data_IF_089487484726
#
_entry.id   IF_089487484726
#
_cell.length_a   1.000
_cell.length_b   1.000
_cell.length_c   1.000
_cell.angle_alpha   90.00
_cell.angle_beta   90.00
_cell.angle_gamma   90.00
#
_symmetry.space_group_name_H-M   'P 1'
#
loop_
_entity.id
_entity.type
_entity.pdbx_description
1 polymer ?
#
# COMPACT_ATOMS: atom_id res chain seq x y z
N UNK A 1 43.55 -7.91 -3.63
CA UNK A 1 42.22 -7.97 -4.49
C UNK A 1 40.91 -7.65 -3.61
N UNK A 2 40.78 -6.69 -4.38
CA UNK A 2 39.09 -5.87 -3.64
C UNK A 2 38.54 -6.94 -4.10
N UNK A 3 37.48 -7.06 -2.56
CA UNK A 3 36.16 -7.90 -2.77
C UNK A 3 35.43 -6.84 -2.42
N UNK A 4 34.55 -6.74 -4.27
CA UNK A 4 33.35 -6.13 -4.38
C UNK A 4 32.16 -6.40 -3.29
N UNK A 5 32.06 -6.06 -2.32
CA UNK A 5 30.57 -6.97 -2.14
C UNK A 5 29.25 -5.86 -3.25
N UNK A 6 28.87 -6.80 -3.67
CA UNK A 6 27.58 -5.92 -4.62
C UNK A 6 26.64 -6.66 -3.35
N UNK A 7 25.99 -5.65 -2.87
CA UNK A 7 24.64 -5.30 -2.26
C UNK A 7 23.98 -5.64 -3.13
N UNK A 8 23.40 -6.54 -3.26
CA UNK A 8 21.89 -6.59 -3.31
C UNK A 8 20.99 -5.94 -2.52
N UNK A 9 20.75 -5.00 -3.11
CA UNK A 9 19.33 -3.96 -2.73
C UNK A 9 18.19 -4.86 -3.11
N UNK A 10 17.47 -5.40 -2.32
CA UNK A 10 16.05 -6.08 -2.32
C UNK A 10 14.95 -4.86 -2.25
N UNK A 11 14.56 -4.90 -4.10
CA UNK A 11 13.63 -3.75 -4.11
C UNK A 11 12.38 -4.00 -3.14
N UNK A 12 12.18 -2.76 -2.93
CA UNK A 12 10.85 -2.64 -1.64
C UNK A 12 9.49 -3.36 -2.71
N UNK A 13 8.84 -3.88 -1.77
CA UNK A 13 7.55 -4.26 -2.51
C UNK A 13 5.97 -3.45 -1.50
N UNK A 14 5.83 -3.39 -2.95
CA UNK A 14 4.47 -2.46 -2.83
C UNK A 14 2.81 -3.43 -3.23
N UNK A 15 2.14 -3.22 -2.43
CA UNK A 15 1.17 -4.34 -2.36
C UNK A 15 -0.26 -3.34 -2.36
N UNK A 16 -0.54 -3.17 -4.27
CA UNK A 16 -2.22 -2.36 -4.29
C UNK A 16 -3.30 -3.64 -3.53
N UNK A 17 -4.20 -3.04 -3.12
CA UNK A 17 -5.51 -3.56 -2.33
C UNK A 17 -6.58 -3.00 -3.16
N UNK A 18 -7.29 -2.87 -4.19
CA UNK A 18 -8.28 -2.37 -4.94
C UNK A 18 -8.89 -3.09 -6.15
N UNK A 19 -10.35 -3.64 -5.90
CA UNK A 19 -10.77 -4.45 -7.19
C UNK A 19 -11.04 -3.58 -8.28
N UNK A 20 -11.34 -2.23 -7.97
CA UNK A 20 -11.22 -1.41 -9.45
C UNK A 20 -9.65 -1.86 -10.32
N UNK A 21 -10.17 -2.53 -11.38
CA UNK A 21 -8.60 -2.72 -12.29
C UNK A 21 -8.19 -1.43 -13.24
N UNK A 22 -9.10 -0.46 -13.54
CA UNK A 22 -8.72 0.94 -13.66
C UNK A 22 -7.87 1.61 -13.09
N UNK A 23 -8.16 1.52 -11.74
CA UNK A 23 -7.59 2.10 -10.57
C UNK A 23 -5.76 1.91 -10.20
N UNK A 24 -6.10 0.42 -10.39
CA UNK A 24 -4.76 -0.74 -10.23
C UNK A 24 -3.90 0.07 -11.26
N UNK A 25 -4.18 -0.07 -12.71
CA UNK A 25 -3.68 0.82 -13.66
C UNK A 25 -3.14 1.36 -14.04
N UNK A 26 -3.67 2.73 -13.41
CA UNK A 26 -3.65 3.93 -12.81
C UNK A 26 -2.40 4.00 -11.93
N UNK A 27 -2.45 3.31 -11.08
CA UNK A 27 -1.62 3.90 -9.45
C UNK A 27 -0.19 2.64 -10.46
N UNK A 28 -0.22 1.82 -11.09
CA UNK A 28 1.12 1.33 -11.92
C UNK A 28 1.66 2.08 -13.14
N UNK A 29 0.98 2.81 -13.91
CA UNK A 29 1.73 3.56 -14.42
C UNK A 29 1.82 4.88 -13.90
N UNK A 30 1.57 5.44 -12.80
CA UNK A 30 2.27 6.39 -12.06
C UNK A 30 3.18 6.38 -11.20
N UNK A 31 3.38 4.98 -10.98
CA UNK A 31 4.55 4.49 -10.24
C UNK A 31 5.61 4.02 -11.07
N UNK A 32 5.33 3.99 -12.30
CA UNK A 32 6.02 3.81 -13.54
C UNK A 32 7.56 4.12 -13.66
N UNK A 33 8.66 3.41 -13.59
CA UNK A 33 10.45 3.90 -12.96
C UNK A 33 10.99 3.93 -11.59
N UNK A 34 9.92 3.49 -10.88
CA UNK A 34 10.23 3.34 -9.19
C UNK A 34 11.16 1.65 -9.39
N UNK A 35 12.53 1.74 -8.35
CA UNK A 35 12.61 0.54 -7.88
C UNK A 35 12.12 -0.44 -7.11
N UNK A 36 10.90 -0.59 -7.28
CA UNK A 36 9.66 -1.19 -6.58
C UNK A 36 8.86 -1.97 -7.32
N UNK A 37 8.69 -3.67 -6.28
CA UNK A 37 8.15 -4.70 -7.07
C UNK A 37 6.44 -4.35 -6.87
N UNK A 38 5.66 -4.00 -7.75
CA UNK A 38 4.48 -3.62 -7.70
C UNK A 38 3.36 -4.84 -7.29
N UNK A 39 2.61 -5.52 -6.76
CA UNK A 39 2.10 -6.48 -6.89
C UNK A 39 0.11 -5.93 -6.33
N UNK A 40 -0.81 -6.77 -7.05
CA UNK A 40 -2.28 -6.12 -6.79
C UNK A 40 -2.91 -7.40 -6.42
N UNK A 41 -3.93 -6.80 -5.29
CA UNK A 41 -4.97 -8.10 -5.36
C UNK A 41 -6.14 -7.29 -4.96
N UNK A 42 -7.72 -7.68 -5.14
CA UNK A 42 -8.77 -7.63 -5.39
C UNK A 42 -9.92 -7.83 -4.22
N UNK A 43 -9.08 -8.89 -2.79
CA UNK A 43 -9.72 -8.81 -2.03
C UNK A 43 -9.06 -8.62 -0.54
N UNK A 44 -9.50 -8.73 0.39
CA UNK A 44 -9.03 -8.94 1.62
C UNK A 44 -8.14 -10.19 1.93
N UNK A 45 -9.47 -10.85 1.42
CA UNK A 45 -8.84 -12.41 1.59
C UNK A 45 -7.39 -12.85 0.43
N UNK A 46 -7.45 -12.43 -0.90
CA UNK A 46 -6.19 -12.23 -1.41
C UNK A 46 -5.41 -12.01 -0.75
N UNK A 47 -5.53 -10.45 0.03
CA UNK A 47 -4.50 -9.84 0.44
C UNK A 47 -3.85 -10.71 1.75
N UNK A 48 -4.89 -11.30 2.75
CA UNK A 48 -4.33 -12.14 3.73
C UNK A 48 -3.33 -13.18 3.18
N UNK A 49 -3.92 -13.81 1.71
CA UNK A 49 -3.46 -15.24 1.28
C UNK A 49 -1.05 -14.60 0.72
N UNK A 50 -1.60 -13.27 0.02
CA UNK A 50 -0.52 -12.78 -0.32
C UNK A 50 0.76 -12.49 0.80
N UNK A 51 0.17 -11.92 2.64
CA UNK A 51 0.79 -11.34 3.22
C UNK A 51 1.43 -12.82 4.06
N UNK A 52 1.05 -13.96 3.77
CA UNK A 52 1.19 -15.18 4.56
C UNK A 52 2.18 -15.72 3.78
N UNK A 53 2.97 -14.94 2.07
CA UNK A 53 3.92 -15.73 1.61
C UNK A 53 5.56 -14.70 1.83
N UNK A 54 4.87 -13.06 1.57
CA UNK A 54 5.90 -12.52 1.64
C UNK A 54 4.98 -10.81 2.20
N UNK A 55 5.14 -10.81 3.27
CA UNK A 55 4.88 -8.98 3.54
C UNK A 55 5.68 -7.88 2.92
N UNK A 56 4.97 -7.47 2.42
CA UNK A 56 5.09 -5.97 1.73
C UNK A 56 5.70 -5.12 2.29
N UNK A 57 6.20 -4.12 2.30
CA UNK A 57 6.53 -3.05 2.51
C UNK A 57 5.74 -2.03 2.97
N UNK A 58 4.97 -1.53 1.76
CA UNK A 58 4.45 -0.44 1.51
C UNK A 58 2.70 -1.19 1.42
N UNK A 59 1.75 -1.02 1.85
CA UNK A 59 0.02 -1.53 1.38
C UNK A 59 -0.54 -0.32 0.44
N UNK A 60 -0.64 -0.14 -0.61
CA UNK A 60 -1.74 0.83 -0.68
C UNK A 60 -3.37 0.40 -0.63
N UNK A 61 -4.09 0.53 0.29
CA UNK A 61 -5.40 -0.10 0.62
C UNK A 61 -6.67 1.35 0.63
N UNK A 62 -7.25 0.29 -0.11
CA UNK A 62 -8.62 0.87 -0.49
C UNK A 62 -9.70 0.61 0.54
N UNK A 63 -10.37 1.58 0.98
CA UNK A 63 -11.58 1.53 1.86
C UNK A 63 -12.97 0.59 1.17
N UNK A 64 -13.32 0.54 -0.10
CA UNK A 64 -14.54 -0.40 -0.04
C UNK A 64 -14.01 -1.15 -0.99
N UNK A 65 -13.45 -2.76 -0.73
CA UNK A 65 -13.34 -3.86 -1.20
C UNK A 65 -14.76 -5.13 -1.01
N UNK A 66 -14.98 -5.95 -2.47
CA UNK A 66 -15.79 -6.66 -2.59
C UNK A 66 -16.33 -7.69 -1.29
N UNK A 67 -14.94 -7.55 -0.44
CA UNK A 67 -15.25 -8.67 0.67
C UNK A 67 -15.16 -7.88 2.36
N UNK A 68 -15.42 -6.58 2.13
CA UNK A 68 -15.72 -5.93 3.27
C UNK A 68 -15.00 -4.21 3.46
N UNK A 69 -14.37 -3.60 4.32
CA UNK A 69 -13.78 -2.37 4.75
C UNK A 69 -12.27 -2.49 4.90
N UNK A 70 -11.50 -1.60 4.21
CA UNK A 70 -10.12 -1.59 4.20
C UNK A 70 -9.39 -1.34 5.46
N UNK A 71 -10.60 -0.21 6.59
CA UNK A 71 -10.26 0.56 7.66
C UNK A 71 -9.96 -1.20 8.48
N UNK A 72 -11.59 -2.20 9.06
CA UNK A 72 -11.49 -2.91 9.65
C UNK A 72 -9.88 -4.09 9.31
N UNK A 73 -9.64 -4.11 8.33
CA UNK A 73 -8.46 -4.66 7.96
C UNK A 73 -7.12 -3.97 8.01
N UNK A 74 -6.70 -2.94 8.47
CA UNK A 74 -5.78 -1.73 8.94
C UNK A 74 -5.22 -2.81 10.26
N UNK A 75 -6.35 -2.76 11.65
CA UNK A 75 -5.79 -2.88 12.46
C UNK A 75 -5.62 -4.95 12.73
N UNK A 76 -6.05 -5.40 11.64
CA UNK A 76 -5.35 -6.60 11.29
C UNK A 76 -3.99 -6.66 10.81
N UNK A 77 -3.50 -5.69 9.77
CA UNK A 77 -2.39 -5.52 9.12
C UNK A 77 -0.91 -4.85 10.54
N UNK A 78 -1.96 -3.91 11.60
CA UNK A 78 -1.06 -3.14 12.87
C UNK A 78 -1.08 -4.57 13.70
N UNK A 79 -1.67 -5.22 13.75
CA UNK A 79 -1.23 -6.69 14.95
C UNK A 79 -0.45 -7.58 14.31
N UNK A 80 -0.54 -8.07 12.81
CA UNK A 80 0.00 -9.61 12.46
C UNK A 80 1.51 -8.86 11.85
N UNK A 81 1.41 -7.84 11.32
CA UNK A 81 2.02 -6.92 10.21
C UNK A 81 2.86 -5.94 10.29
N UNK A 82 3.48 -5.39 11.47
CA UNK A 82 3.88 -4.57 12.19
C UNK A 82 4.66 -3.13 11.64
N UNK A 83 5.42 -3.96 10.70
CA UNK A 83 6.41 -3.48 9.95
C UNK A 83 5.76 -2.80 8.57
N UNK A 84 4.96 -3.15 8.47
CA UNK A 84 4.32 -3.10 7.16
C UNK A 84 3.10 -1.64 7.36
N UNK A 85 3.77 -0.47 5.86
CA UNK A 85 3.49 0.40 6.27
C UNK A 85 2.11 0.66 5.34
N UNK A 86 1.06 1.48 5.89
CA UNK A 86 -0.40 1.72 5.44
C UNK A 86 -0.35 3.03 4.86
N UNK A 87 -0.80 3.02 3.73
CA UNK A 87 -1.12 4.62 3.21
C UNK A 87 -2.65 3.62 2.72
N UNK A 88 -3.68 4.59 3.33
CA UNK A 88 -5.28 4.43 2.69
C UNK A 88 -5.63 5.09 1.75
N UNK A 89 -6.39 4.43 0.65
CA UNK A 89 -7.04 5.47 -0.41
C UNK A 89 -8.24 5.71 -0.38
N UNK A 90 -9.00 6.73 -0.69
CA UNK A 90 -10.71 6.95 -0.13
C UNK A 90 -11.09 7.70 -0.84
N UNK A 91 -12.13 7.80 -1.25
CA UNK A 91 -12.62 9.25 -2.66
C UNK A 91 -14.35 9.78 -1.87
N UNK A 92 -14.47 9.41 -0.78
CA UNK A 92 -15.45 10.15 -0.58
C UNK A 92 -16.30 9.98 0.50
N UNK A 93 -15.47 9.96 1.59
CA UNK A 93 -15.44 10.11 3.11
C UNK A 93 -14.43 11.29 3.75
N UNK A 94 -14.49 12.66 4.04
CA UNK A 94 -13.34 13.49 5.36
C UNK A 94 -13.16 12.62 6.53
N UNK A 95 -14.41 11.85 7.03
CA UNK A 95 -14.14 11.49 8.31
C UNK A 95 -13.40 10.32 8.68
N UNK A 96 -12.84 9.82 7.04
CA UNK A 96 -12.83 8.38 7.00
C UNK A 96 -11.36 8.63 7.41
N UNK A 97 -10.63 10.21 7.19
CA UNK A 97 -9.18 10.36 6.73
C UNK A 97 -8.59 9.91 8.48
N UNK A 98 -9.69 10.74 8.85
CA UNK A 98 -9.57 11.07 11.04
C UNK A 98 -9.35 9.36 11.62
N UNK A 99 -10.28 8.57 11.47
CA UNK A 99 -10.66 7.38 11.51
C UNK A 99 -9.80 6.43 10.74
N UNK A 100 -8.97 6.48 9.70
CA UNK A 100 -8.28 5.34 9.60
C UNK A 100 -6.70 5.78 9.69
N UNK A 101 -6.49 7.28 10.09
CA UNK A 101 -4.69 7.46 11.03
C UNK A 101 -5.71 6.98 12.86
N UNK A 102 -6.60 7.12 13.12
CA UNK A 102 -6.96 6.54 14.31
C UNK A 102 -6.53 4.91 14.40
N UNK A 103 -6.89 4.26 13.55
CA UNK A 103 -7.20 2.82 13.64
C UNK A 103 -5.51 2.36 13.04
N UNK A 104 -4.85 2.88 12.48
CA UNK A 104 -3.40 2.86 12.57
C UNK A 104 -2.84 3.20 11.17
N UNK A 105 -3.56 3.50 10.33
CA UNK A 105 -3.02 3.82 8.79
C UNK A 105 -1.93 4.65 8.77
N UNK A 106 -0.51 4.74 8.32
CA UNK A 106 0.66 5.42 8.47
C UNK A 106 -0.18 6.97 7.65
N UNK A 107 -0.67 6.81 7.06
CA UNK A 107 -1.22 7.95 5.87
C UNK A 107 -2.38 7.46 5.27
N UNK A 108 -2.96 8.90 4.49
CA UNK A 108 -4.47 8.73 3.98
C UNK A 108 -4.51 9.50 2.45
N UNK A 109 -4.57 8.81 1.66
CA UNK A 109 -4.48 9.54 0.00
C UNK A 109 -6.27 9.89 -0.15
N UNK A 110 -6.70 11.06 -0.30
CA UNK A 110 -7.71 11.38 -1.40
C UNK A 110 -7.89 10.85 -2.37
N UNK A 111 -9.03 10.34 -2.79
CA UNK A 111 -9.06 10.49 -4.65
C UNK A 111 -10.46 11.48 -4.96
N UNK A 112 -9.80 12.23 -5.95
CA UNK A 112 -8.55 11.97 -6.98
C UNK A 112 -7.30 12.10 -6.58
N UNK A 113 -6.05 11.58 -6.65
CA UNK A 113 -5.00 12.37 -6.34
C UNK A 113 -3.88 12.01 -7.68
N UNK A 114 -3.16 12.99 -8.21
CA UNK A 114 -2.06 13.34 -8.69
C UNK A 114 -0.63 12.02 -8.35
N UNK A 115 0.16 12.02 -9.10
CA UNK A 115 1.35 11.37 -9.28
C UNK A 115 2.32 11.33 -8.14
N UNK A 116 1.97 12.89 -7.83
CA UNK A 116 2.93 13.69 -6.65
C UNK A 116 2.82 13.24 -5.91
N UNK A 117 1.56 13.37 -5.44
CA UNK A 117 0.96 13.13 -4.29
C UNK A 117 0.92 11.94 -3.60
N UNK A 118 1.22 10.76 -4.54
CA UNK A 118 1.44 9.50 -4.30
C UNK A 118 2.66 8.97 -4.26
N UNK A 119 3.56 9.69 -5.14
CA UNK A 119 5.04 9.89 -5.28
C UNK A 119 5.85 10.38 -3.50
N UNK A 120 5.14 11.08 -3.12
CA UNK A 120 5.29 11.86 -1.74
C UNK A 120 5.04 11.44 -0.99
N UNK A 121 3.50 10.07 -0.53
CA UNK A 121 3.55 9.29 0.44
C UNK A 121 4.43 7.91 0.44
N UNK A 122 4.67 7.52 -0.29
CA UNK A 122 5.18 6.81 -0.32
C UNK A 122 6.75 6.80 -0.05
N UNK A 123 7.25 8.26 -0.58
CA UNK A 123 8.63 8.18 -0.09
C UNK A 123 9.14 8.49 1.55
N UNK A 124 7.80 9.35 1.67
CA UNK A 124 8.27 9.71 3.43
C UNK A 124 8.01 8.28 4.08
N UNK A 125 7.12 7.30 4.08
CA UNK A 125 7.50 5.86 4.29
C UNK A 125 8.52 5.02 4.59
N UNK A 126 9.46 5.46 3.59
CA UNK A 126 10.54 4.80 2.96
C UNK A 126 12.00 5.03 3.66
N UNK A 127 11.78 6.35 4.29
CA UNK A 127 12.92 6.77 4.59
C UNK A 127 13.59 6.50 5.86
#
# INVERSE_FOLDING_TARGET
MTNTITATTQKQKLLIIEDEGEMCLLINLLLDGKEMEIEHVKTIADAVEYFQQQPPAIVLLDNRLPDGFGLDFILFLKKEYPATKIIMISGMDPAAKDVAIEMGADMFLEKPFTKAQLCQCINELLH
#
